data_IF_862384619298
#
_entry.id   IF_862384619298
#
_cell.length_a   1.000
_cell.length_b   1.000
_cell.length_c   1.000
_cell.angle_alpha   90.00
_cell.angle_beta   90.00
_cell.angle_gamma   90.00
#
_symmetry.space_group_name_H-M   'P 1'
#
loop_
_entity.id
_entity.type
_entity.pdbx_description
1 polymer ?
#
# COMPACT_ATOMS: atom_id res chain seq x y z
N UNK A 1 3.45 22.22 -14.84
CA UNK A 1 2.87 22.57 -13.31
C UNK A 1 2.60 20.88 -12.90
N UNK A 2 3.34 20.29 -11.47
CA UNK A 2 2.95 18.39 -11.42
C UNK A 2 1.37 18.54 -11.28
N UNK A 3 0.98 17.44 -11.44
CA UNK A 3 -0.21 16.96 -10.83
C UNK A 3 0.21 15.82 -9.98
N UNK A 4 -1.03 15.71 -9.03
CA UNK A 4 -0.49 14.15 -8.40
C UNK A 4 -1.48 13.27 -8.37
N UNK A 5 -0.90 12.11 -8.08
CA UNK A 5 -1.51 10.94 -8.17
C UNK A 5 -1.92 9.89 -7.13
N UNK A 6 -2.95 10.34 -6.84
CA UNK A 6 -3.12 9.70 -5.06
C UNK A 6 -3.49 7.69 -5.40
N UNK A 7 -2.41 7.40 -4.60
CA UNK A 7 -1.93 5.92 -4.64
C UNK A 7 -2.15 5.21 -2.89
N UNK A 8 -2.70 4.36 -3.10
CA UNK A 8 -2.38 3.26 -1.40
C UNK A 8 -1.45 2.31 -1.76
N UNK A 9 -0.65 1.86 -0.70
CA UNK A 9 0.04 1.07 -0.19
C UNK A 9 -0.36 0.02 0.72
N UNK A 10 -0.47 -1.54 0.84
CA UNK A 10 -0.73 -2.05 1.92
C UNK A 10 0.15 -2.71 1.98
N UNK A 11 0.83 -3.55 3.23
CA UNK A 11 1.75 -4.56 4.08
C UNK A 11 1.13 -4.79 4.97
N UNK A 12 0.83 -6.69 4.71
CA UNK A 12 0.07 -7.61 5.33
C UNK A 12 1.55 -8.25 6.36
N UNK A 13 1.91 -7.67 7.76
CA UNK A 13 2.67 -8.30 8.52
C UNK A 13 2.09 -9.25 9.40
N UNK A 14 3.10 -9.89 9.45
CA UNK A 14 3.08 -10.93 10.82
C UNK A 14 4.32 -11.23 11.92
N UNK A 15 4.14 -11.37 12.97
CA UNK A 15 5.61 -12.17 13.59
C UNK A 15 6.46 -12.52 12.36
N UNK A 16 7.87 -12.00 12.51
CA UNK A 16 8.95 -12.85 10.88
C UNK A 16 8.77 -12.62 9.99
N UNK A 17 7.30 -12.65 9.63
CA UNK A 17 6.85 -12.32 7.85
C UNK A 17 6.03 -10.98 7.52
N UNK A 18 6.37 -11.21 6.30
CA UNK A 18 5.64 -10.39 5.24
C UNK A 18 5.16 -11.00 4.29
N UNK A 19 3.93 -10.46 3.74
CA UNK A 19 3.08 -10.68 2.61
C UNK A 19 3.54 -10.17 1.81
N UNK A 20 3.69 -10.32 0.62
CA UNK A 20 4.05 -9.60 -0.81
C UNK A 20 3.50 -10.06 -1.77
N UNK A 21 2.77 -9.96 -3.12
CA UNK A 21 2.34 -10.01 -4.45
C UNK A 21 3.60 -9.96 -5.18
N UNK A 22 3.69 -10.92 -6.04
CA UNK A 22 4.32 -10.69 -7.17
C UNK A 22 3.33 -10.30 -8.56
N UNK A 23 3.93 -9.00 -8.72
CA UNK A 23 2.96 -8.19 -9.95
C UNK A 23 2.86 -9.35 -11.37
N UNK A 24 1.89 -9.44 -11.71
CA UNK A 24 1.70 -10.29 -13.30
C UNK A 24 1.41 -9.43 -14.42
N UNK A 25 0.98 -8.76 -14.16
CA UNK A 25 0.87 -7.48 -15.46
C UNK A 25 0.77 -5.64 -14.86
N UNK A 26 0.96 -5.09 -16.10
CA UNK A 26 0.93 -3.44 -16.05
C UNK A 26 2.38 -3.22 -14.83
N UNK A 27 1.68 -1.70 -14.81
CA UNK A 27 2.74 -1.11 -14.34
C UNK A 27 3.54 -1.52 -12.91
N UNK A 28 5.07 -1.96 -12.74
CA UNK A 28 5.81 -3.20 -12.31
C UNK A 28 5.49 -4.28 -12.22
N UNK A 29 5.08 -4.78 -13.49
CA UNK A 29 5.15 -6.14 -13.38
C UNK A 29 6.47 -7.19 -13.11
N UNK A 30 6.70 -7.73 -12.66
CA UNK A 30 7.75 -8.61 -12.59
C UNK A 30 8.62 -8.55 -10.85
N UNK A 31 7.86 -7.47 -10.82
CA UNK A 31 8.36 -7.09 -8.88
C UNK A 31 7.53 -7.56 -8.18
N UNK A 32 8.00 -7.84 -6.72
CA UNK A 32 7.16 -8.13 -5.68
C UNK A 32 7.34 -7.20 -5.21
N UNK A 33 5.82 -6.69 -4.37
CA UNK A 33 5.40 -5.55 -3.84
C UNK A 33 4.21 -5.54 -2.27
N UNK A 34 4.10 -5.06 -2.02
CA UNK A 34 2.41 -4.79 -1.28
C UNK A 34 1.59 -4.73 -2.22
N UNK A 35 0.24 -4.73 -1.78
CA UNK A 35 -1.15 -4.56 -2.50
C UNK A 35 -1.89 -3.30 -2.47
N UNK A 36 -2.40 -2.72 -3.22
CA UNK A 36 -2.67 -1.62 -3.30
C UNK A 36 -2.76 -0.56 -5.02
N UNK A 37 -3.59 0.19 -4.93
CA UNK A 37 -4.02 1.41 -6.33
C UNK A 37 -4.40 2.50 -6.20
N UNK A 38 -4.57 3.14 -7.26
CA UNK A 38 -5.17 4.23 -7.75
C UNK A 38 -6.48 4.44 -6.85
N UNK A 39 -6.92 5.51 -5.64
CA UNK A 39 -7.76 6.40 -5.31
C UNK A 39 -8.81 6.42 -6.39
N UNK A 40 -9.77 6.20 -6.77
CA UNK A 40 -10.82 7.00 -7.65
C UNK A 40 -11.68 7.91 -7.40
N UNK A 41 -11.72 8.98 -8.67
CA UNK A 41 -12.42 9.62 -8.23
C UNK A 41 -13.86 9.83 -7.79
N UNK A 42 -14.41 10.84 -6.91
CA UNK A 42 -16.18 10.74 -6.78
C UNK A 42 -16.32 9.27 -5.98
N UNK A 43 -15.37 8.68 -5.92
CA UNK A 43 -15.66 6.93 -5.29
C UNK A 43 -16.11 7.77 -3.38
N UNK A 44 -17.11 7.24 -3.00
CA UNK A 44 -17.56 7.26 -1.95
C UNK A 44 -17.20 6.32 -0.55
N UNK A 45 -16.89 7.11 0.72
CA UNK A 45 -16.08 6.02 1.50
C UNK A 45 -17.29 4.58 1.76
N UNK A 46 -18.37 4.95 1.33
CA UNK A 46 -19.48 3.56 1.09
C UNK A 46 -19.12 2.47 -0.10
N UNK A 47 -18.81 3.58 -0.81
CA UNK A 47 -18.50 2.76 -2.44
C UNK A 47 -17.45 1.81 -2.33
N UNK A 48 -16.58 2.25 -2.08
CA UNK A 48 -15.18 1.68 -1.59
C UNK A 48 -15.47 0.73 -0.93
N UNK A 49 -16.15 0.66 0.54
CA UNK A 49 -16.04 0.18 2.08
C UNK A 49 -16.95 -1.48 1.12
N UNK A 50 -18.21 -1.07 0.55
CA UNK A 50 -18.95 -2.13 -0.03
C UNK A 50 -18.01 -3.04 -1.36
N UNK A 51 -17.64 -2.73 -1.69
CA UNK A 51 -16.71 -3.47 -3.19
C UNK A 51 -15.45 -4.14 -1.99
N UNK A 52 -14.71 -3.38 -0.92
CA UNK A 52 -13.14 -4.20 -0.55
C UNK A 52 -14.29 -5.27 0.50
N UNK A 53 -15.50 -5.24 0.89
CA UNK A 53 -16.16 -6.38 2.00
C UNK A 53 -17.31 -7.48 1.36
N UNK A 54 -17.55 -7.70 0.04
CA UNK A 54 -18.64 -8.60 -0.43
C UNK A 54 -18.02 -9.93 -0.11
N UNK A 55 -17.95 -10.51 1.79
CA UNK A 55 -18.95 -11.51 1.87
C UNK A 55 -17.76 -11.58 3.56
N UNK A 56 -18.41 -10.47 4.47
CA UNK A 56 -19.51 -11.34 5.86
C UNK A 56 -19.58 -9.97 6.46
N UNK A 57 -20.79 -9.96 7.35
CA UNK A 57 -21.23 -9.02 8.11
C UNK A 57 -22.12 -7.63 7.80
N UNK A 58 -22.99 -8.06 8.41
CA UNK A 58 -24.05 -6.44 8.47
C UNK A 58 -23.76 -5.27 9.24
N UNK A 59 -22.65 -5.09 10.29
CA UNK A 59 -22.19 -4.46 11.20
C UNK A 59 -20.75 -3.46 11.01
N UNK A 60 -20.39 -2.91 9.87
CA UNK A 60 -19.39 -2.35 9.70
C UNK A 60 -19.65 -0.45 9.21
N UNK A 61 -19.45 -0.58 10.60
CA UNK A 61 -19.37 1.32 10.76
C UNK A 61 -18.34 1.74 11.12
N UNK A 62 -17.74 2.17 9.25
CA UNK A 62 -16.44 2.32 9.08
C UNK A 62 -15.79 3.68 9.68
N UNK A 63 -16.51 4.24 10.93
CA UNK A 63 -16.72 5.69 12.11
C UNK A 63 -15.32 4.74 12.90
N UNK A 64 -15.56 2.98 13.25
CA UNK A 64 -15.02 2.61 14.60
C UNK A 64 -13.82 2.00 14.23
N UNK A 65 -13.00 2.02 12.41
CA UNK A 65 -11.94 1.93 11.95
C UNK A 65 -10.91 3.10 12.60
N UNK A 66 -11.25 4.30 12.85
CA UNK A 66 -10.40 5.60 12.71
C UNK A 66 -11.43 6.50 13.41
N UNK A 67 -11.68 6.47 14.37
CA UNK A 67 -12.85 7.71 15.22
C UNK A 67 -12.64 8.83 15.18
N UNK A 68 -11.15 9.36 14.57
CA UNK A 68 -10.93 10.56 14.69
C UNK A 68 -10.50 11.65 13.16
N UNK A 69 -10.36 10.75 12.39
CA UNK A 69 -9.47 11.47 11.14
C UNK A 69 -10.77 11.42 10.01
N UNK A 70 -10.44 12.43 9.04
CA UNK A 70 -10.75 13.45 7.99
C UNK A 70 -11.21 12.62 6.80
N UNK A 71 -12.16 13.21 6.36
CA UNK A 71 -13.02 12.61 5.28
C UNK A 71 -11.91 11.86 4.16
N UNK A 72 -10.66 12.24 4.18
CA UNK A 72 -10.05 11.81 3.27
C UNK A 72 -9.35 10.35 3.57
N UNK A 73 -9.00 10.43 4.93
CA UNK A 73 -8.75 8.77 5.24
C UNK A 73 -9.43 7.80 5.61
N UNK A 74 -10.88 7.77 5.52
CA UNK A 74 -11.81 7.13 5.24
C UNK A 74 -11.61 6.98 3.65
N UNK A 75 -11.11 7.87 2.73
CA UNK A 75 -10.96 7.24 1.26
C UNK A 75 -10.12 6.23 1.15
N UNK A 76 -9.03 6.84 1.78
CA UNK A 76 -7.58 5.69 1.43
C UNK A 76 -8.01 4.46 1.99
N UNK A 77 -8.33 4.34 3.34
CA UNK A 77 -8.60 2.79 3.81
C UNK A 77 -9.74 2.34 2.80
N UNK A 78 -10.58 2.50 2.49
CA UNK A 78 -11.78 2.18 1.37
C UNK A 78 -10.96 1.49 0.43
N UNK A 79 -10.28 2.53 -0.28
CA UNK A 79 -9.36 1.63 -1.21
C UNK A 79 -8.37 0.39 -0.92
N UNK A 80 -8.04 0.84 0.05
CA UNK A 80 -6.84 -0.09 0.34
C UNK A 80 -7.30 -1.54 1.00
N UNK A 81 -8.41 -1.69 1.43
CA UNK A 81 -9.56 -2.83 1.80
C UNK A 81 -9.70 -3.28 0.21
N UNK A 82 -10.18 -2.71 -0.94
CA UNK A 82 -10.65 -2.97 -2.31
C UNK A 82 -9.49 -3.54 -2.70
N UNK A 83 -8.53 -2.48 -3.12
CA UNK A 83 -7.29 -3.82 -3.71
C UNK A 83 -6.39 -4.70 -3.16
N UNK A 84 -6.79 -4.55 -1.68
CA UNK A 84 -6.21 -6.10 -1.03
C UNK A 84 -6.84 -7.39 -1.24
N UNK A 85 -8.39 -6.98 -1.31
CA UNK A 85 -9.26 -8.13 -1.45
C UNK A 85 -9.35 -8.96 -3.13
N UNK A 86 -9.12 -7.60 -4.00
CA UNK A 86 -8.71 -7.81 -5.10
C UNK A 86 -7.44 -8.62 -5.50
N UNK A 87 -6.48 -8.36 -5.04
CA UNK A 87 -5.24 -8.95 -5.34
C UNK A 87 -4.69 -10.09 -4.46
N UNK A 88 -5.61 -10.19 -3.52
CA UNK A 88 -5.34 -10.92 -2.64
C UNK A 88 -6.05 -12.62 -1.77
N UNK A 89 -7.64 -11.69 -2.03
CA UNK A 89 -8.53 -13.15 -1.14
C UNK A 89 -8.34 -12.31 0.25
N UNK A 90 -8.00 -10.94 0.60
CA UNK A 90 -7.89 -10.85 2.19
C UNK A 90 -8.37 -9.71 2.80
N UNK A 91 -9.09 -9.89 3.46
CA UNK A 91 -9.54 -8.59 4.76
C UNK A 91 -8.85 -8.20 5.69
N UNK A 92 -9.32 -6.66 5.97
CA UNK A 92 -8.36 -6.23 7.81
C UNK A 92 -9.18 -5.36 7.95
N UNK A 93 -9.38 -5.76 9.39
CA UNK A 93 -10.11 -5.23 10.09
C UNK A 93 -9.62 -3.64 10.80
N UNK A 94 -8.17 -3.19 10.42
CA UNK A 94 -7.59 -2.24 11.20
C UNK A 94 -6.26 -2.51 9.97
N UNK A 95 -5.95 -0.90 9.69
CA UNK A 95 -4.74 -0.67 9.33
C UNK A 95 -4.50 0.90 9.28
N UNK A 96 -3.03 0.71 9.68
CA UNK A 96 -2.17 2.21 10.71
C UNK A 96 -1.67 2.61 9.26
N UNK A 97 -1.64 4.00 8.89
CA UNK A 97 -0.80 4.40 8.30
C UNK A 97 0.00 4.64 8.66
N UNK A 98 1.18 4.09 8.42
CA UNK A 98 2.61 4.18 8.73
C UNK A 98 3.65 4.94 7.64
N UNK A 99 2.91 5.49 6.58
CA UNK A 99 3.95 6.65 5.44
C UNK A 99 3.43 6.81 4.79
N UNK A 100 3.92 7.78 3.67
CA UNK A 100 3.58 8.65 2.54
C UNK A 100 5.17 8.92 1.77
N UNK A 101 4.64 8.56 0.68
CA UNK A 101 6.04 8.35 -0.31
C UNK A 101 5.73 8.94 -1.46
N UNK A 102 6.37 10.03 -1.88
CA UNK A 102 6.32 10.83 -3.47
C UNK A 102 7.35 10.28 -4.55
N UNK A 103 7.18 9.71 -5.58
CA UNK A 103 7.72 9.44 -6.66
C UNK A 103 7.15 10.02 -7.79
N UNK A 104 9.01 10.81 -8.13
CA UNK A 104 8.51 11.58 -9.41
C UNK A 104 9.81 10.70 -10.75
N UNK A 105 8.76 10.41 -11.65
CA UNK A 105 9.78 9.83 -12.54
C UNK A 105 10.51 11.45 -13.88
N UNK A 106 11.44 10.78 -14.32
CA UNK A 106 11.87 11.58 -15.38
C UNK A 106 11.18 11.56 -16.75
N UNK A 107 10.95 12.68 -17.06
CA UNK A 107 9.58 12.79 -18.22
C UNK A 107 8.68 12.58 -17.69
N UNK A 108 7.97 12.09 -16.47
CA UNK A 108 7.09 12.33 -16.10
C UNK A 108 6.42 13.74 -15.65
N UNK A 109 5.18 13.87 -15.76
CA UNK A 109 4.21 15.52 -15.17
C UNK A 109 3.33 15.27 -13.84
N UNK A 110 3.47 13.88 -13.67
CA UNK A 110 2.44 13.65 -12.45
C UNK A 110 3.65 12.66 -11.42
N UNK A 111 3.29 13.18 -10.51
CA UNK A 111 4.15 12.78 -9.16
C UNK A 111 2.96 11.77 -8.35
N UNK A 112 3.56 10.81 -8.00
CA UNK A 112 2.38 9.56 -7.42
C UNK A 112 2.77 9.79 -5.72
N UNK A 113 1.73 9.89 -5.45
CA UNK A 113 1.76 9.99 -3.85
C UNK A 113 1.27 9.19 -3.68
N UNK A 114 2.01 8.42 -2.84
CA UNK A 114 1.54 6.87 -2.16
C UNK A 114 1.47 6.74 -0.56
N UNK A 115 0.07 6.63 -0.36
CA UNK A 115 0.03 6.58 1.10
C UNK A 115 0.48 5.17 1.70
N UNK A 116 0.95 4.98 2.50
CA UNK A 116 1.53 3.64 2.71
C UNK A 116 0.62 3.38 4.21
N UNK A 117 0.28 1.74 4.23
CA UNK A 117 -0.73 1.56 5.38
C UNK A 117 0.36 -0.04 5.61
N UNK A 118 -0.03 -0.71 7.19
CA UNK A 118 0.69 -1.73 7.87
C UNK A 118 -0.71 -2.25 8.24
N UNK A 119 -1.14 -3.38 8.77
CA UNK A 119 -2.00 -4.43 8.77
C UNK A 119 -1.36 -5.41 9.41
N UNK A 120 -1.13 -5.34 10.96
CA UNK A 120 -0.77 -6.30 11.94
C UNK A 120 -2.03 -7.67 11.75
N UNK A 121 -3.16 -7.50 11.60
CA UNK A 121 -4.15 -8.78 11.41
C UNK A 121 -4.56 -8.70 10.12
N UNK A 122 -5.48 -9.96 9.76
CA UNK A 122 -6.45 -10.33 8.36
C UNK A 122 -6.81 -11.22 8.79
N UNK A 123 -8.36 -11.61 7.29
CA UNK A 123 -8.99 -12.72 7.61
C UNK A 123 -9.27 -13.14 6.10
N UNK A 124 -9.32 -14.23 6.16
CA UNK A 124 -9.31 -14.93 4.71
C UNK A 124 -7.60 -15.74 4.73
N UNK A 125 -7.53 -16.53 3.12
CA UNK A 125 -6.66 -17.12 2.61
C UNK A 125 -5.89 -16.53 1.62
N UNK A 126 -4.25 -16.44 1.25
CA UNK A 126 -3.68 -15.16 0.35
C UNK A 126 -4.26 -16.01 -1.00
N UNK A 127 -4.47 -15.75 -1.64
CA UNK A 127 -4.88 -16.82 -2.91
C UNK A 127 -4.56 -15.96 -4.43
N UNK A 128 -3.66 -16.49 -4.87
CA UNK A 128 -3.39 -15.68 -6.32
C UNK A 128 -4.78 -15.68 -7.45
N UNK A 129 -4.44 -14.16 -8.24
CA UNK A 129 -5.40 -13.62 -9.00
C UNK A 129 -4.75 -13.72 -10.54
N UNK A 130 -5.66 -12.95 -11.29
CA UNK A 130 -5.10 -12.66 -12.40
C UNK A 130 -3.91 -11.57 -12.43
N UNK A 131 -3.95 -10.51 -11.48
CA UNK A 131 -2.90 -9.43 -11.40
C UNK A 131 -1.60 -9.72 -10.05
N UNK A 132 -2.23 -10.59 -9.53
CA UNK A 132 -1.12 -10.76 -8.50
C UNK A 132 -0.75 -11.91 -7.87
N UNK A 133 0.54 -12.33 -7.35
CA UNK A 133 0.80 -13.62 -7.07
C UNK A 133 1.10 -13.88 -5.33
N UNK A 134 0.13 -13.72 -4.67
CA UNK A 134 0.65 -13.58 -3.55
C UNK A 134 1.73 -14.91 -2.85
N UNK A 135 2.58 -14.36 -1.75
CA UNK A 135 3.56 -15.15 -1.12
C UNK A 135 4.05 -14.56 0.14
N UNK A 136 4.20 -15.42 0.92
CA UNK A 136 4.82 -14.77 2.63
C UNK A 136 6.55 -14.83 2.41
N UNK A 137 6.77 -13.68 3.27
CA UNK A 137 8.35 -13.82 2.92
C UNK A 137 8.41 -13.55 4.38
N UNK A 138 10.06 -14.63 5.06
CA UNK A 138 10.57 -14.38 6.29
C UNK A 138 11.01 -12.64 5.81
N UNK A 139 11.19 -11.88 7.26
CA UNK A 139 11.38 -10.37 7.31
C UNK A 139 12.71 -10.46 6.79
N UNK A 140 13.98 -11.35 7.37
CA UNK A 140 15.18 -11.39 7.07
C UNK A 140 15.86 -11.83 5.41
N UNK A 141 14.69 -12.22 4.92
CA UNK A 141 14.66 -13.08 3.53
C UNK A 141 13.63 -12.28 2.52
N UNK A 142 13.39 -11.35 2.74
CA UNK A 142 12.74 -9.84 1.89
C UNK A 142 13.24 -9.98 0.94
N UNK A 143 13.37 -10.36 -0.63
CA UNK A 143 13.44 -9.99 -2.13
C UNK A 143 13.81 -8.68 -2.75
N UNK A 144 14.19 -8.08 -2.10
CA UNK A 144 14.75 -6.44 -2.33
C UNK A 144 15.21 -6.15 -3.78
N UNK A 145 16.37 -7.25 -4.03
CA UNK A 145 16.96 -7.55 -5.42
C UNK A 145 15.34 -7.33 -6.61
N UNK A 146 14.24 -7.93 -6.07
CA UNK A 146 12.98 -8.14 -7.18
C UNK A 146 12.12 -6.94 -6.78
N UNK A 147 12.25 -5.91 -5.97
CA UNK A 147 11.26 -4.99 -5.86
C UNK A 147 11.64 -4.05 -6.10
N UNK A 148 10.75 -2.73 -5.77
CA UNK A 148 11.19 -1.46 -5.64
C UNK A 148 12.50 -0.66 -5.62
N UNK A 149 13.47 -0.45 -6.18
CA UNK A 149 15.17 0.06 -6.02
C UNK A 149 14.41 1.05 -4.47
N UNK A 150 13.79 1.78 -3.92
CA UNK A 150 13.28 2.73 -3.00
C UNK A 150 12.93 1.18 -1.47
N UNK A 151 12.70 0.20 -2.03
CA UNK A 151 11.27 -0.85 -1.12
C UNK A 151 12.28 -0.73 0.09
N UNK A 152 14.11 -0.96 -0.27
CA UNK A 152 14.93 -1.50 0.87
C UNK A 152 15.36 0.10 1.38
N UNK A 153 15.37 1.14 1.35
CA UNK A 153 15.22 2.01 2.52
C UNK A 153 14.43 2.51 3.53
N UNK A 154 13.07 2.03 3.22
CA UNK A 154 11.75 1.91 3.93
C UNK A 154 11.34 1.29 4.29
N UNK A 155 11.32 -0.06 3.93
CA UNK A 155 10.72 -1.25 4.58
C UNK A 155 11.19 -1.78 5.91
N UNK A 156 12.65 -1.06 6.08
CA UNK A 156 13.19 -1.41 7.46
C UNK A 156 12.45 -0.50 8.79
N UNK A 157 11.89 0.49 8.50
CA UNK A 157 10.83 0.95 8.97
C UNK A 157 9.75 1.21 9.62
N UNK A 158 8.77 0.55 8.48
CA UNK A 158 7.54 -0.77 8.20
C UNK A 158 7.85 -1.26 9.14
N UNK A 159 9.11 -2.26 9.04
CA UNK A 159 9.28 -3.23 10.26
C UNK A 159 8.86 -3.18 11.66
N UNK A 160 9.73 -1.89 11.73
CA UNK A 160 9.93 -1.54 13.11
C UNK A 160 8.47 -0.95 13.54
N UNK A 161 7.76 -0.73 13.32
CA UNK A 161 6.46 0.31 13.00
C UNK A 161 6.91 2.15 13.15
N UNK A 162 7.84 2.24 12.33
CA UNK A 162 8.33 3.76 12.49
C UNK A 162 7.13 4.10 11.63
N UNK A 163 6.77 5.68 12.11
CA UNK A 163 6.19 6.51 10.61
C UNK A 163 7.17 7.33 9.74
N UNK A 164 7.03 7.14 8.56
CA UNK A 164 7.91 8.22 7.88
C UNK A 164 7.74 8.94 6.12
N UNK A 165 8.34 9.82 5.95
CA UNK A 165 7.72 10.65 4.77
C UNK A 165 8.93 10.64 3.63
N UNK A 166 8.40 9.98 2.58
CA UNK A 166 9.44 9.82 1.72
C UNK A 166 9.40 10.67 0.41
N UNK A 167 10.79 11.09 -0.30
CA UNK A 167 10.86 11.27 -1.71
C UNK A 167 11.54 10.46 -2.27
N UNK A 168 11.20 10.16 -3.77
CA UNK A 168 11.94 9.18 -4.66
C UNK A 168 12.20 10.15 -6.12
N UNK A 169 13.20 10.09 -6.46
CA UNK A 169 13.33 10.43 -7.86
C UNK A 169 14.25 9.25 -9.41
N UNK A 170 13.50 8.90 -10.10
CA UNK A 170 13.28 7.98 -10.67
C UNK A 170 13.87 8.20 -11.86
N UNK A 171 14.98 7.64 -12.40
CA UNK A 171 15.16 7.90 -14.42
C UNK A 171 14.80 6.55 -14.71
N UNK A 172 13.94 6.16 -15.53
CA UNK A 172 13.22 5.04 -15.92
C UNK A 172 12.58 4.08 -14.13
N UNK A 173 12.30 3.09 -14.72
CA UNK A 173 12.35 2.59 -13.29
C UNK A 173 12.98 1.51 -11.96
N UNK A 174 14.53 1.80 -12.43
CA UNK A 174 15.45 1.11 -11.58
C UNK A 174 16.78 1.89 -11.28
N UNK A 175 16.88 3.24 -11.84
CA UNK A 175 17.88 4.49 -10.93
C UNK A 175 17.35 5.47 -10.24
N UNK A 176 17.52 5.35 -8.74
CA UNK A 176 17.35 6.55 -7.90
C UNK A 176 18.29 7.88 -8.19
N UNK A 177 17.89 8.99 -8.84
CA UNK A 177 18.42 9.84 -8.94
C UNK A 177 18.50 11.29 -7.62
N UNK A 178 17.84 11.10 -6.93
CA UNK A 178 17.46 11.58 -5.62
C UNK A 178 16.57 10.91 -4.63
N UNK A 179 16.99 11.14 -3.09
CA UNK A 179 16.18 10.00 -2.08
C UNK A 179 15.90 11.10 -1.08
N UNK A 180 15.12 11.20 -0.12
CA UNK A 180 14.71 12.12 0.94
C UNK A 180 13.67 10.62 1.72
N UNK A 181 14.32 10.27 3.02
CA UNK A 181 13.57 9.95 3.72
C UNK A 181 13.50 10.62 5.24
N UNK A 182 12.56 10.28 5.46
CA UNK A 182 12.57 10.80 7.23
C UNK A 182 11.47 10.35 7.93
N UNK A 183 12.04 9.95 9.27
CA UNK A 183 11.44 9.45 10.34
C UNK A 183 10.36 10.56 11.20
N UNK A 184 9.32 10.09 10.69
CA UNK A 184 8.38 11.04 11.82
C UNK A 184 7.45 10.70 12.40
N UNK A 185 7.27 11.63 13.70
CA UNK A 185 5.67 11.13 15.07
C UNK A 185 4.51 11.46 14.35
N UNK A 186 4.46 11.76 13.34
CA UNK A 186 2.95 11.88 13.29
C UNK A 186 2.82 12.18 11.26
N UNK A 187 1.38 11.85 10.91
CA UNK A 187 1.38 11.53 9.69
C UNK A 187 -0.17 12.18 9.07
#
# INVERSE_FOLDING_TARGET
>A
MFTNKLLTLVLVVQPGRVLLGMKKRGFGAGRWNGFGGKVQPGETIEQAAKRASIKSSPEWDIKNICPNQSNMVHLYLSCCGRELFEESSLTCDTLEKIGQIKFEFVGETEIMDVHIFRADTYQGEPAESDEMKPQWFNCDKIPFHQMWPDDIYWFPLMLKKKKFLGYFKFQGHDIILEQKLEEVEHL
#
